data_IF_430264254362
#
_entry.id   IF_430264254362
#
_cell.length_a   1.000
_cell.length_b   1.000
_cell.length_c   1.000
_cell.angle_alpha   90.00
_cell.angle_beta   90.00
_cell.angle_gamma   90.00
#
_symmetry.space_group_name_H-M   'P 1'
#
loop_
_entity.id
_entity.type
_entity.pdbx_description
1 polymer ?
#
# COMPACT_ATOMS: atom_id res chain seq x y z
N UNK A 1 -8.64 -3.98 -10.03
CA UNK A 1 -6.65 -3.99 -9.97
C UNK A 1 -5.89 -4.40 -9.17
N UNK A 2 -5.05 -4.61 -9.76
CA UNK A 2 -3.88 -5.42 -8.45
C UNK A 2 -3.14 -4.38 -7.28
N UNK A 3 -3.25 -5.62 -6.37
CA UNK A 3 -2.35 -4.71 -5.34
C UNK A 3 -1.63 -5.45 -4.48
N UNK A 4 -0.92 -5.14 -3.50
CA UNK A 4 0.14 -5.85 -2.91
C UNK A 4 -0.65 -5.75 -1.67
N UNK A 5 -0.47 -7.10 -0.70
CA UNK A 5 -1.54 -6.96 -0.02
C UNK A 5 -0.67 -7.48 1.51
N UNK A 6 -0.41 -6.61 2.56
CA UNK A 6 0.67 -6.88 3.78
C UNK A 6 -0.07 -8.20 4.73
N UNK A 7 0.17 -9.56 4.53
CA UNK A 7 0.30 -10.45 5.43
C UNK A 7 0.99 -10.39 6.32
N UNK A 8 1.87 -9.46 7.18
CA UNK A 8 2.63 -9.94 8.45
C UNK A 8 3.98 -9.67 7.79
N UNK A 9 4.93 -9.86 8.64
CA UNK A 9 6.41 -10.21 9.00
C UNK A 9 6.67 -10.68 7.69
N UNK A 10 7.38 -10.14 6.57
CA UNK A 10 8.23 -11.23 5.09
C UNK A 10 6.85 -11.86 4.56
N UNK A 11 5.62 -10.81 4.69
CA UNK A 11 4.66 -11.43 3.78
C UNK A 11 4.27 -10.70 3.03
N UNK A 12 3.79 -10.64 1.84
CA UNK A 12 3.21 -10.12 0.71
C UNK A 12 2.60 -10.52 -0.35
N UNK A 13 1.38 -10.61 -0.64
CA UNK A 13 0.82 -11.06 -1.67
C UNK A 13 -0.02 -10.32 -2.88
N UNK A 14 0.00 -10.25 -3.94
CA UNK A 14 -0.41 -9.60 -4.93
C UNK A 14 -1.85 -10.20 -5.12
N UNK A 15 -2.83 -9.48 -5.05
CA UNK A 15 -4.34 -9.89 -5.26
C UNK A 15 -5.27 -8.99 -6.11
N UNK A 16 -5.94 -9.36 -6.57
CA UNK A 16 -7.13 -8.87 -6.84
C UNK A 16 -8.20 -8.03 -6.44
N UNK A 17 -8.16 -6.44 -6.17
CA UNK A 17 -9.27 -5.85 -5.39
C UNK A 17 -9.91 -4.95 -6.72
N UNK A 18 -11.14 -4.38 -5.83
CA UNK A 18 -11.99 -3.30 -6.67
C UNK A 18 -11.12 -1.79 -6.26
N UNK A 19 -11.96 -1.53 -7.69
CA UNK A 19 -11.39 0.30 -7.28
C UNK A 19 -12.46 1.04 -6.45
N UNK A 20 -11.49 1.85 -5.60
CA UNK A 20 -11.80 2.26 -4.62
C UNK A 20 -13.18 3.52 -4.99
N UNK A 21 -13.94 3.30 -3.84
CA UNK A 21 -15.31 4.79 -3.94
C UNK A 21 -14.54 5.90 -3.70
N UNK A 22 -15.21 6.90 -4.70
CA UNK A 22 -14.69 8.38 -4.54
C UNK A 22 -15.73 9.63 -3.84
N UNK A 23 -15.73 9.94 -3.00
CA UNK A 23 -16.29 10.62 -1.93
C UNK A 23 -16.18 11.99 -2.46
N UNK A 24 -17.29 13.03 -1.95
CA UNK A 24 -17.47 14.45 -2.16
C UNK A 24 -15.79 15.25 -2.27
N UNK A 25 -15.26 14.83 -1.33
CA UNK A 25 -14.07 15.58 -0.72
C UNK A 25 -12.41 14.59 -1.76
N UNK A 26 -12.47 13.40 -2.54
CA UNK A 26 -11.90 12.63 -2.26
C UNK A 26 -11.14 12.86 -4.04
N UNK A 27 -10.20 12.19 -4.35
CA UNK A 27 -9.42 12.31 -5.80
C UNK A 27 -9.27 11.20 -6.06
N UNK A 28 -9.44 10.59 -7.01
CA UNK A 28 -9.19 9.59 -7.96
C UNK A 28 -8.14 9.73 -8.54
N UNK A 29 -7.14 8.84 -8.23
CA UNK A 29 -5.08 8.86 -8.93
C UNK A 29 -4.98 7.59 -9.76
N UNK A 30 -4.73 7.64 -10.61
CA UNK A 30 -3.87 6.19 -11.05
C UNK A 30 -2.22 6.55 -11.01
N UNK A 31 -1.91 4.99 -9.94
CA UNK A 31 -0.65 5.11 -9.39
C UNK A 31 0.60 4.95 -10.54
N UNK A 32 1.33 5.68 -11.46
CA UNK A 32 2.55 5.50 -12.60
C UNK A 32 3.45 5.14 -11.67
N UNK A 33 3.93 5.27 -10.39
CA UNK A 33 5.18 4.49 -10.08
C UNK A 33 5.15 4.27 -8.94
N UNK A 34 5.87 3.55 -7.65
CA UNK A 34 5.95 3.31 -6.92
C UNK A 34 7.18 2.89 -6.32
N UNK A 35 7.49 3.53 -5.34
CA UNK A 35 8.88 3.04 -4.71
C UNK A 35 9.20 2.34 -3.02
N UNK A 36 9.75 1.94 -3.07
CA UNK A 36 10.27 1.07 -1.56
C UNK A 36 11.02 2.54 -0.67
N UNK A 37 10.57 2.68 -0.05
CA UNK A 37 11.42 3.24 1.38
C UNK A 37 11.46 2.08 2.97
N UNK A 38 12.32 3.42 3.63
CA UNK A 38 13.39 2.21 4.42
C UNK A 38 11.88 1.56 5.16
N UNK A 39 10.88 2.39 5.89
CA UNK A 39 9.86 2.46 7.20
C UNK A 39 9.26 1.00 6.00
N UNK A 40 9.19 0.78 4.70
CA UNK A 40 8.37 -0.19 4.19
C UNK A 40 9.58 -1.74 4.10
N UNK A 41 10.59 -1.33 4.08
CA UNK A 41 11.75 -2.27 4.31
C UNK A 41 11.89 -2.66 5.79
N UNK A 42 11.41 -1.73 7.35
CA UNK A 42 11.38 -2.20 8.23
C UNK A 42 10.37 -2.74 8.41
N UNK A 43 9.33 -2.64 8.31
CA UNK A 43 7.77 -3.04 8.32
C UNK A 43 7.63 -4.79 7.82
N UNK A 44 8.09 -4.94 6.90
CA UNK A 44 8.49 -5.92 5.96
C UNK A 44 9.39 -7.05 7.06
N UNK A 45 10.41 -6.67 7.57
CA UNK A 45 11.33 -7.58 7.58
C UNK A 45 10.96 -7.81 9.32
N UNK A 46 10.50 -6.80 9.94
CA UNK A 46 10.37 -6.95 11.42
C UNK A 46 8.74 -6.80 12.16
N UNK A 47 8.34 -6.40 10.80
CA UNK A 47 7.16 -7.01 11.50
C UNK A 47 5.69 -5.41 11.56
N UNK A 48 4.71 -5.36 11.77
CA UNK A 48 3.51 -4.37 11.45
C UNK A 48 3.46 -3.20 12.74
N UNK A 49 4.44 -3.30 13.53
CA UNK A 49 4.68 -2.31 14.52
C UNK A 49 5.81 -1.70 14.97
N UNK A 50 6.65 -1.48 13.99
CA UNK A 50 8.34 -1.22 14.11
C UNK A 50 8.39 0.60 13.72
N UNK A 51 7.66 1.25 14.71
CA UNK A 51 7.65 2.71 14.30
C UNK A 51 6.90 3.64 13.56
N UNK A 52 6.03 2.38 12.73
CA UNK A 52 4.68 2.99 11.58
C UNK A 52 4.14 1.62 11.30
N UNK A 53 2.65 2.12 11.74
CA UNK A 53 1.58 1.12 11.68
C UNK A 53 1.30 0.65 10.52
N UNK A 54 1.13 -0.89 10.14
CA UNK A 54 0.56 -1.02 8.78
C UNK A 54 -0.26 -1.77 9.74
N UNK A 55 -1.66 -2.11 9.09
CA UNK A 55 -2.78 -2.92 8.78
C UNK A 55 -2.35 -3.92 8.37
N UNK A 56 -2.62 -5.30 9.33
CA UNK A 56 -2.29 -6.88 8.49
C UNK A 56 -3.86 -6.96 7.58
N UNK A 57 -3.18 -7.79 6.37
CA UNK A 57 -4.85 -7.78 5.52
C UNK A 57 -4.51 -6.55 4.32
N UNK A 58 -3.76 -5.68 5.00
CA UNK A 58 -4.42 -4.11 4.13
C UNK A 58 -3.16 -3.83 3.08
N UNK A 59 -3.30 -2.57 2.10
CA UNK A 59 -2.36 -2.58 1.14
C UNK A 59 -1.32 -1.88 1.57
N UNK A 60 -0.06 -1.97 0.86
CA UNK A 60 1.72 -1.78 1.27
C UNK A 60 2.15 -0.50 0.18
N UNK A 61 2.85 0.13 1.42
CA UNK A 61 3.79 1.49 0.25
C UNK A 61 2.96 2.10 0.41
N UNK A 62 3.69 3.72 0.77
CA UNK A 62 3.32 4.85 0.81
C UNK A 62 4.07 5.64 -0.37
N UNK A 63 4.91 5.54 -1.02
CA UNK A 63 5.63 6.39 -2.21
C UNK A 63 4.95 6.05 -3.56
N UNK A 64 4.23 7.72 -4.25
CA UNK A 64 3.83 7.03 -5.24
C UNK A 64 3.93 8.17 -6.05
N UNK A 65 4.03 7.87 -7.64
CA UNK A 65 3.49 9.08 -8.61
C UNK A 65 2.70 8.62 -8.81
N UNK A 66 1.80 9.65 -8.61
CA UNK A 66 -0.41 9.39 -9.55
C UNK A 66 -0.76 9.96 -10.43
N UNK A 67 -1.64 9.94 -11.71
CA UNK A 67 -2.64 10.69 -12.34
C UNK A 67 -3.60 10.94 -12.31
N UNK A 68 -3.90 12.34 -11.71
CA UNK A 68 -5.45 12.49 -11.61
C UNK A 68 -6.37 12.05 -12.52
N UNK A 69 -7.47 11.03 -12.45
CA UNK A 69 -8.10 10.19 -13.36
C UNK A 69 -9.83 10.76 -13.04
#
# INVERSE_FOLDING_TARGET
MKAGIYLGKESIEIREVDLPEVGDNDVLVQNLYSSICGTDVAVFTHGPNTGHKVTVGGEFGHETISRIV
#
